data_IF_587990094534
#
_entry.id   IF_587990094534
#
_cell.length_a   1.000
_cell.length_b   1.000
_cell.length_c   1.000
_cell.angle_alpha   90.00
_cell.angle_beta   90.00
_cell.angle_gamma   90.00
#
_symmetry.space_group_name_H-M   'P 1'
#
loop_
_entity.id
_entity.type
_entity.pdbx_description
1 polymer ?
#
# COMPACT_ATOMS: atom_id res chain seq x y z
N UNK A 1 11.54 13.40 4.05
CA UNK A 1 11.57 12.38 4.74
C UNK A 1 11.41 11.13 4.04
N UNK A 2 12.77 10.60 4.19
CA UNK A 2 12.33 8.85 3.39
C UNK A 2 11.95 8.00 4.29
N UNK A 3 11.12 7.08 3.45
CA UNK A 3 10.52 5.77 4.38
C UNK A 3 11.36 4.71 4.18
N UNK A 4 11.44 3.72 4.86
CA UNK A 4 11.78 2.00 4.19
C UNK A 4 10.63 1.35 3.25
N UNK A 5 11.08 0.76 2.83
CA UNK A 5 10.57 -0.73 1.77
C UNK A 5 9.32 -1.28 2.74
N UNK A 6 10.02 -1.56 3.96
CA UNK A 6 8.71 -2.54 4.92
C UNK A 6 7.35 -0.75 5.43
N UNK A 7 7.53 0.08 5.57
CA UNK A 7 7.04 0.70 5.52
C UNK A 7 5.95 1.48 4.60
N UNK A 8 6.48 1.40 2.92
CA UNK A 8 5.39 1.56 2.44
C UNK A 8 4.76 0.42 2.26
N UNK A 9 5.48 -1.08 2.27
CA UNK A 9 4.30 -2.18 2.42
C UNK A 9 3.42 -2.00 3.36
N UNK A 10 3.63 -1.89 4.44
CA UNK A 10 3.05 -2.04 5.64
C UNK A 10 1.80 -0.94 4.88
N UNK A 11 1.99 0.28 4.53
CA UNK A 11 1.07 1.27 4.07
C UNK A 11 -0.02 0.66 3.46
N UNK A 12 0.57 0.55 2.44
CA UNK A 12 0.06 0.29 1.04
C UNK A 12 -1.26 -1.46 1.53
N UNK A 13 -0.91 -1.99 2.05
CA UNK A 13 -1.66 -3.36 2.90
C UNK A 13 -2.93 -2.94 3.64
N UNK A 14 -2.32 -1.36 4.44
CA UNK A 14 -3.29 -1.33 5.41
C UNK A 14 -4.44 -0.75 4.53
N UNK A 15 -4.06 0.23 3.55
CA UNK A 15 -5.09 0.77 2.70
C UNK A 15 -5.71 -0.59 2.00
N UNK A 16 -5.17 -1.44 1.51
CA UNK A 16 -5.67 -2.00 0.54
C UNK A 16 -6.77 -3.24 1.48
N UNK A 17 -6.21 -3.47 2.74
CA UNK A 17 -7.64 -4.13 3.92
C UNK A 17 -8.54 -3.37 4.33
N UNK A 18 -8.39 -2.16 4.23
CA UNK A 18 -9.18 -1.00 4.20
C UNK A 18 -10.46 -0.99 3.70
N UNK A 19 -9.94 -0.69 2.14
CA UNK A 19 -10.81 -0.44 0.90
C UNK A 19 -11.45 -1.87 0.95
N UNK A 20 -10.97 -3.48 1.18
CA UNK A 20 -11.61 -4.62 0.84
C UNK A 20 -12.37 -5.20 2.13
N UNK A 21 -11.86 -4.41 2.84
CA UNK A 21 -12.81 -4.81 3.97
C UNK A 21 -14.47 -5.25 3.80
N UNK A 22 -15.40 -4.73 3.13
CA UNK A 22 -16.51 -5.18 3.09
C UNK A 22 -16.84 -6.04 1.51
N UNK A 23 -16.01 -5.58 0.84
CA UNK A 23 -15.78 -5.92 -0.56
C UNK A 23 -15.17 -7.31 -1.16
N UNK A 24 -14.01 -7.96 -0.12
CA UNK A 24 -13.38 -8.46 -0.17
C UNK A 24 -13.78 -10.12 -1.36
N UNK A 25 -13.68 -9.83 -2.32
CA UNK A 25 -13.63 -11.55 -3.56
C UNK A 25 -12.92 -12.63 -3.33
N UNK A 26 -12.14 -13.72 -2.82
CA UNK A 26 -11.41 -14.87 -2.40
C UNK A 26 -11.12 -15.15 -3.90
N UNK A 27 -12.26 -15.22 -4.90
CA UNK A 27 -12.06 -15.63 -6.16
C UNK A 27 -10.99 -14.48 -7.35
N UNK A 28 -11.30 -13.19 -6.96
CA UNK A 28 -11.01 -12.40 -8.10
C UNK A 28 -9.80 -11.49 -6.79
N UNK A 29 -9.87 -11.04 -5.77
CA UNK A 29 -9.01 -10.37 -5.04
C UNK A 29 -7.93 -11.47 -4.80
N UNK A 30 -6.69 -11.00 -4.22
CA UNK A 30 -5.57 -12.00 -3.71
C UNK A 30 -5.43 -11.70 -2.39
N UNK A 31 -5.20 -12.83 -1.74
CA UNK A 31 -5.26 -12.73 -0.81
C UNK A 31 -4.30 -11.60 0.15
N UNK A 32 -4.18 -11.16 1.21
CA UNK A 32 -3.39 -10.27 1.97
C UNK A 32 -2.24 -10.89 1.78
N UNK A 33 -1.79 -12.03 2.15
CA UNK A 33 -0.31 -12.43 2.17
C UNK A 33 0.67 -12.37 1.12
N UNK A 34 -0.62 -12.74 -0.03
CA UNK A 34 -0.03 -12.55 -1.43
C UNK A 34 -0.14 -11.15 -1.73
N UNK A 35 -0.58 -10.27 -1.61
CA UNK A 35 -1.00 -8.74 -1.87
C UNK A 35 0.90 -8.67 -1.09
N UNK A 36 0.98 -8.79 0.34
CA UNK A 36 2.22 -8.00 0.43
C UNK A 36 3.07 -8.55 -0.10
N UNK A 37 3.08 -10.06 -0.65
CA UNK A 37 4.50 -10.42 -1.18
C UNK A 37 4.71 -9.94 -2.46
N UNK A 38 3.82 -9.21 -3.21
CA UNK A 38 3.60 -8.73 -4.17
C UNK A 38 4.10 -7.60 -4.24
N UNK A 39 4.12 -6.50 -3.30
CA UNK A 39 4.59 -5.39 -3.00
C UNK A 39 6.16 -5.34 -2.21
N UNK A 40 6.42 -6.64 -1.81
CA UNK A 40 7.35 -6.77 -1.26
C UNK A 40 8.66 -6.80 -2.26
N UNK A 41 8.36 -7.59 -3.24
CA UNK A 41 8.97 -7.29 -5.19
C UNK A 41 8.77 -5.88 -5.85
N UNK A 42 8.58 -5.03 -5.63
CA UNK A 42 8.70 -3.97 -6.03
C UNK A 42 9.26 -3.10 -5.40
N UNK A 43 10.05 -2.08 -5.76
CA UNK A 43 11.35 -1.06 -6.01
C UNK A 43 10.46 -0.36 -5.00
N UNK A 44 11.01 0.71 -4.11
CA UNK A 44 10.58 2.18 -3.16
C UNK A 44 10.29 2.94 -4.34
N UNK A 45 10.59 2.78 -5.45
CA UNK A 45 10.09 4.00 -6.40
C UNK A 45 8.71 3.70 -7.03
N UNK A 46 8.71 1.95 -7.05
CA UNK A 46 7.21 1.03 -7.47
C UNK A 46 6.07 1.56 -6.57
N UNK A 47 6.64 1.17 -5.24
CA UNK A 47 5.72 1.25 -4.09
C UNK A 47 4.84 2.76 -4.08
N UNK A 48 6.12 4.06 -4.08
CA UNK A 48 5.27 5.17 -4.06
C UNK A 48 4.47 5.52 -5.18
N UNK A 49 4.95 5.11 -6.46
CA UNK A 49 4.06 5.08 -7.47
C UNK A 49 2.07 4.70 -6.96
N UNK A 50 2.64 3.31 -6.48
CA UNK A 50 1.19 2.46 -5.64
C UNK A 50 0.55 3.40 -4.52
N UNK A 51 0.86 4.47 -4.18
CA UNK A 51 0.31 5.33 -3.02
C UNK A 51 -0.08 5.93 -3.95
N UNK A 52 -0.75 6.58 -5.04
CA UNK A 52 -1.18 7.62 -5.96
C UNK A 52 -1.19 8.89 -5.58
N UNK A 53 -0.04 8.97 -4.71
CA UNK A 53 0.12 10.51 -3.85
C UNK A 53 0.58 11.70 -4.78
N UNK A 54 0.29 12.86 -5.18
CA UNK A 54 0.85 13.73 -5.46
C UNK A 54 1.24 15.21 -4.69
N UNK A 55 1.00 16.36 -5.23
CA UNK A 55 1.21 17.68 -4.92
C UNK A 55 0.26 17.87 -4.10
N UNK A 56 -0.84 17.27 -4.17
CA UNK A 56 -2.36 17.38 -3.26
C UNK A 56 -1.85 16.63 -2.07
N UNK A 57 -2.30 15.77 -2.26
CA UNK A 57 -1.81 14.15 -1.25
C UNK A 57 -0.41 13.90 -0.80
N UNK A 58 0.69 14.33 -0.23
CA UNK A 58 1.58 13.92 -0.52
C UNK A 58 2.28 12.33 0.18
N UNK A 59 3.09 11.98 0.20
CA UNK A 59 3.41 10.46 0.50
C UNK A 59 3.56 10.92 1.93
N UNK A 60 3.94 11.63 2.54
CA UNK A 60 3.49 12.44 4.09
C UNK A 60 2.71 12.13 4.85
N UNK A 61 1.29 12.91 3.94
CA UNK A 61 0.21 12.41 4.54
C UNK A 61 -0.42 11.41 4.36
N UNK A 62 -0.29 10.53 3.25
CA UNK A 62 -0.71 9.04 3.23
C UNK A 62 0.13 8.02 4.28
N UNK A 63 1.49 8.36 4.86
CA UNK A 63 2.23 7.60 5.46
C UNK A 63 1.28 7.61 7.14
N UNK A 64 1.24 9.26 7.63
CA UNK A 64 0.43 9.22 8.28
C UNK A 64 -0.92 9.01 8.55
N UNK A 65 -1.87 8.70 7.20
CA UNK A 65 -2.90 7.80 7.75
C UNK A 65 -3.14 6.12 7.69
N UNK A 66 -2.17 5.90 6.91
CA UNK A 66 -1.90 4.52 6.73
C UNK A 66 -0.90 3.57 7.39
N UNK A 67 0.05 4.28 7.35
CA UNK A 67 1.38 4.28 8.09
C UNK A 67 1.37 4.17 9.57
#
# INVERSE_FOLDING_TARGET
MNYTKEQLVDALCAEWDWLCHDDFDPENDPTPEQFRKDMEELTVQQLIEETWTDETFTLEEYMERYG
#
